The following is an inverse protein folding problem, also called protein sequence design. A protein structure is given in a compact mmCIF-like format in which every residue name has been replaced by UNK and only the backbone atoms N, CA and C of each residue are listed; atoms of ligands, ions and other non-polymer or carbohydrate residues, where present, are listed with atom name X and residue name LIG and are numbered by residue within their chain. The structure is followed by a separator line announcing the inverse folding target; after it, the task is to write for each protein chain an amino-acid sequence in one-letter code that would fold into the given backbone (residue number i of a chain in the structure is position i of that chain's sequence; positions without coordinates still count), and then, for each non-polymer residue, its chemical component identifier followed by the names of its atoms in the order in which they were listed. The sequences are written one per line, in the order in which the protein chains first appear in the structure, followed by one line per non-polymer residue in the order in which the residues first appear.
data_IF_284038949852
#
_entry.id   IF_284038949852
#
_cell.length_a   1.000
_cell.length_b   1.000
_cell.length_c   1.000
_cell.angle_alpha   90.00
_cell.angle_beta   90.00
_cell.angle_gamma   90.00
#
_symmetry.space_group_name_H-M   'P 1'
#
loop_
_entity.id
_entity.type
_entity.pdbx_description
1 polymer ?
#
# COMPACT_ATOMS: atom_id res chain seq x y z
N UNK A 1 -33.77 -6.04 15.85
CA UNK A 1 -33.73 -4.73 14.73
C UNK A 1 -32.00 -4.49 15.73
N UNK A 2 -31.19 -5.12 16.74
CA UNK A 2 -30.09 -5.21 16.90
C UNK A 2 -28.92 -5.45 15.94
N UNK A 3 -29.51 -6.98 15.77
CA UNK A 3 -28.63 -7.79 14.89
C UNK A 3 -28.42 -7.47 13.49
N UNK A 4 -29.62 -6.57 12.68
CA UNK A 4 -29.73 -6.14 11.65
C UNK A 4 -28.93 -4.59 11.91
N UNK A 5 -28.94 -3.88 12.60
CA UNK A 5 -28.01 -2.95 12.56
C UNK A 5 -26.85 -2.97 12.63
N UNK A 6 -26.34 -4.19 13.25
CA UNK A 6 -25.02 -4.95 13.60
C UNK A 6 -24.38 -4.91 12.00
N UNK A 7 -25.05 -5.60 11.05
CA UNK A 7 -24.75 -5.52 10.01
C UNK A 7 -25.04 -4.96 8.92
N UNK A 8 -26.04 -3.97 8.79
CA UNK A 8 -25.84 -2.77 8.60
C UNK A 8 -24.30 -2.00 8.37
N UNK A 9 -23.85 -1.60 9.71
CA UNK A 9 -22.76 -0.84 9.98
C UNK A 9 -21.69 -2.00 9.85
N UNK A 10 -21.10 -3.04 9.77
CA UNK A 10 -20.07 -4.01 9.04
C UNK A 10 -20.07 -3.90 7.22
N UNK A 11 -21.61 -3.68 7.20
CA UNK A 11 -21.29 -3.76 5.12
C UNK A 11 -20.83 -2.18 4.91
N UNK A 12 -21.37 -0.98 5.73
CA UNK A 12 -20.95 0.25 6.11
C UNK A 12 -19.66 -0.16 5.69
N UNK A 13 -18.70 -0.21 6.99
CA UNK A 13 -17.39 -0.60 6.82
C UNK A 13 -16.61 -0.95 5.76
N UNK A 14 -17.42 -1.72 5.19
CA UNK A 14 -16.90 -3.26 4.28
C UNK A 14 -16.86 -2.33 2.89
N UNK A 15 -17.76 -1.38 2.18
CA UNK A 15 -17.98 -0.44 1.13
C UNK A 15 -16.50 0.23 1.48
N UNK A 16 -16.70 0.90 2.58
CA UNK A 16 -15.82 2.34 2.72
C UNK A 16 -14.25 1.66 2.11
N UNK A 17 -13.93 0.26 2.91
CA UNK A 17 -12.55 -0.19 3.08
C UNK A 17 -12.34 -0.44 1.31
N UNK A 18 -13.65 -0.84 0.64
CA UNK A 18 -13.24 -1.16 -0.48
C UNK A 18 -13.31 0.26 -1.92
N UNK A 19 -13.94 1.39 -0.80
CA UNK A 19 -13.75 2.62 -1.99
C UNK A 19 -11.91 3.07 -0.94
N UNK A 20 -11.97 3.05 -0.52
CA UNK A 20 -10.37 3.53 0.06
C UNK A 20 -9.22 2.89 -0.68
N UNK A 21 -9.68 1.46 -1.21
CA UNK A 21 -8.74 0.64 -1.86
C UNK A 21 -8.46 1.74 -3.20
N UNK A 22 -9.86 1.43 -3.61
CA UNK A 22 -10.22 1.81 -5.16
C UNK A 22 -8.96 3.40 -5.45
N UNK A 23 -9.98 4.06 -4.13
CA UNK A 23 -8.80 5.35 -4.18
C UNK A 23 -7.13 5.07 -4.13
N UNK A 24 -6.32 4.07 -3.54
CA UNK A 24 -5.11 4.20 -3.45
C UNK A 24 -4.55 3.71 -4.82
N UNK A 25 -5.46 2.74 -5.70
CA UNK A 25 -5.16 2.38 -6.62
C UNK A 25 -5.36 3.24 -7.63
N UNK A 26 -6.07 4.07 -7.79
CA UNK A 26 -6.34 4.98 -8.88
C UNK A 26 -4.91 5.98 -8.74
N UNK A 27 -4.64 6.33 -7.64
CA UNK A 27 -3.77 7.13 -7.54
C UNK A 27 -2.03 6.81 -7.96
N UNK A 28 -2.08 5.32 -7.21
CA UNK A 28 -0.85 4.29 -7.70
C UNK A 28 -0.71 4.56 -9.22
N UNK A 29 -1.97 4.31 -10.48
CA UNK A 29 -2.29 4.29 -11.75
C UNK A 29 -1.56 5.23 -11.98
N UNK A 30 -1.85 6.83 -11.25
CA UNK A 30 -1.53 8.13 -11.67
C UNK A 30 0.09 8.47 -11.60
N UNK A 31 0.43 7.79 -10.24
CA UNK A 31 1.77 7.99 -10.20
C UNK A 31 2.70 7.17 -11.17
N UNK A 32 1.89 5.96 -11.76
CA UNK A 32 2.53 5.06 -12.59
C UNK A 32 2.80 6.09 -13.82
N UNK A 33 1.58 6.73 -14.33
CA UNK A 33 1.55 7.19 -15.60
C UNK A 33 2.77 8.44 -15.40
N UNK A 34 3.14 9.45 -14.64
CA UNK A 34 3.42 10.20 -13.97
C UNK A 34 4.96 9.72 -14.46
N UNK A 35 5.57 9.03 -13.85
CA UNK A 35 6.44 8.88 -13.80
C UNK A 35 7.21 8.25 -15.36
N UNK A 36 6.55 7.30 -15.70
CA UNK A 36 6.70 7.06 -16.99
C UNK A 36 7.30 8.35 -18.18
N UNK A 37 6.40 9.68 -18.14
CA UNK A 37 5.73 10.68 -18.78
C UNK A 37 7.36 11.43 -18.35
N UNK A 38 8.02 11.71 -16.97
CA UNK A 38 9.00 12.62 -16.13
C UNK A 38 10.48 12.07 -16.55
N UNK A 39 10.35 10.27 -16.27
CA UNK A 39 11.37 9.50 -16.25
C UNK A 39 11.72 8.86 -16.90
N UNK A 40 10.85 8.28 -18.20
CA UNK A 40 10.93 7.96 -19.09
C UNK A 40 10.04 6.23 -19.15
N UNK A 41 9.97 5.82 -17.61
CA UNK A 41 9.86 4.38 -17.71
C UNK A 41 8.88 4.44 -16.35
N UNK A 42 8.11 4.10 -16.32
CA UNK A 42 6.50 4.02 -14.91
C UNK A 42 7.04 2.82 -13.90
N UNK A 43 6.97 3.58 -12.51
CA UNK A 43 7.13 2.68 -11.47
C UNK A 43 5.96 3.20 -10.70
N UNK A 44 5.81 1.96 -9.76
CA UNK A 44 4.71 2.30 -8.06
C UNK A 44 5.15 2.83 -7.44
N UNK A 45 4.50 3.70 -6.72
CA UNK A 45 5.16 3.91 -4.96
C UNK A 45 5.80 3.52 -4.38
N UNK A 46 7.04 3.40 -3.92
CA UNK A 46 7.78 2.72 -2.98
C UNK A 46 8.95 2.35 -4.20
N UNK A 47 8.85 2.16 -5.55
CA UNK A 47 10.20 1.34 -6.09
C UNK A 47 11.03 2.49 -6.56
N UNK A 48 12.24 2.11 -6.40
CA UNK A 48 13.54 2.52 -6.94
C UNK A 48 13.33 2.63 -8.58
N UNK A 49 12.97 2.04 -9.30
CA UNK A 49 13.01 1.22 -10.35
C UNK A 49 11.58 0.84 -11.04
N UNK A 50 10.85 0.54 -12.25
CA UNK A 50 10.07 -0.49 -12.22
C UNK A 50 9.83 -1.90 -12.10
N UNK A 51 11.82 -2.43 -11.97
CA UNK A 51 12.00 -3.79 -11.76
C UNK A 51 12.34 -4.11 -10.71
N UNK A 52 12.05 -3.27 -9.22
CA UNK A 52 12.23 -3.77 -8.13
C UNK A 52 10.96 -3.57 -7.21
N UNK A 53 10.89 -5.07 -6.32
CA UNK A 53 10.05 -4.93 -5.90
C UNK A 53 9.85 -4.08 -4.48
N UNK A 54 8.61 -4.37 -3.77
CA UNK A 54 8.46 -3.60 -2.37
C UNK A 54 7.56 -4.31 -1.68
N UNK A 55 7.83 -5.14 -0.75
CA UNK A 55 7.80 -5.90 0.14
C UNK A 55 8.56 -7.38 -0.30
N UNK A 56 8.15 -8.47 -0.32
CA UNK A 56 9.19 -9.69 -0.13
C UNK A 56 8.58 -10.80 -0.79
N UNK A 57 7.73 -9.98 -2.21
CA UNK A 57 7.42 -11.19 -3.06
C UNK A 57 7.88 -10.83 -4.67
N UNK A 58 7.74 -12.11 -5.14
CA UNK A 58 8.28 -11.92 -6.73
C UNK A 58 7.09 -11.99 -7.68
N UNK A 59 6.12 -12.83 -7.62
CA UNK A 59 5.38 -13.35 -8.07
C UNK A 59 3.85 -13.06 -7.18
N UNK A 60 2.60 -12.89 -8.22
CA UNK A 60 1.65 -13.01 -7.52
C UNK A 60 0.65 -14.44 -7.01
N UNK A 61 1.33 -15.07 -7.76
CA UNK A 61 1.04 -16.90 -7.05
C UNK A 61 1.15 -16.90 -5.67
N UNK A 62 2.95 -16.60 -4.86
CA UNK A 62 2.71 -16.10 -3.66
C UNK A 62 2.60 -15.64 -2.92
N UNK A 63 1.55 -14.56 -3.38
CA UNK A 63 0.65 -13.53 -2.40
C UNK A 63 -0.35 -14.08 -2.08
N UNK A 64 -1.08 -14.44 -3.31
CA UNK A 64 -2.08 -15.11 -3.49
C UNK A 64 -2.31 -16.39 -2.74
N UNK A 65 -1.44 -17.00 -2.41
CA UNK A 65 -1.06 -18.34 -1.51
C UNK A 65 -0.98 -17.69 0.21
N UNK A 66 -0.44 -16.82 0.24
CA UNK A 66 -0.36 -16.07 1.69
C UNK A 66 -1.48 -15.79 1.92
N UNK A 67 -2.11 -15.18 1.42
CA UNK A 67 -4.02 -14.27 1.66
C UNK A 67 -4.55 -14.95 1.98
N UNK A 68 -4.38 -16.49 1.78
CA UNK A 68 -5.66 -17.53 2.26
C UNK A 68 -5.54 -17.37 3.47
N UNK A 69 -4.12 -17.27 4.05
CA UNK A 69 -3.92 -17.46 5.93
C UNK A 69 -3.87 -16.18 6.56
N UNK A 70 -3.77 -15.18 6.08
CA UNK A 70 -3.64 -13.83 6.53
C UNK A 70 -4.36 -13.16 6.61
N UNK A 71 -5.04 -13.20 7.92
CA UNK A 71 -6.33 -12.95 8.52
C UNK A 71 -6.15 -11.67 9.13
N UNK A 72 -5.69 -11.20 9.91
CA UNK A 72 -4.99 -9.77 10.18
C UNK A 72 -3.22 -9.64 10.32
N UNK A 73 -3.47 -8.18 10.00
CA UNK A 73 -1.63 -8.20 9.72
C UNK A 73 -0.75 -8.11 11.01
N UNK A 74 0.31 -8.71 10.65
CA UNK A 74 1.45 -9.17 11.95
C UNK A 74 3.00 -9.14 11.65
N UNK A 75 3.84 -8.77 12.58
CA UNK A 75 5.14 -8.72 11.71
C UNK A 75 5.58 -10.15 11.87
N UNK A 76 4.92 -11.24 11.82
CA UNK A 76 5.43 -12.19 12.17
C UNK A 76 5.95 -12.83 10.46
N UNK A 77 5.16 -14.20 10.07
CA UNK A 77 5.66 -14.62 8.83
C UNK A 77 5.31 -14.02 7.68
N UNK A 78 3.83 -13.54 7.32
CA UNK A 78 2.86 -13.30 6.15
C UNK A 78 3.48 -11.81 6.21
N UNK A 79 3.02 -11.32 7.58
CA UNK A 79 3.36 -9.64 7.64
C UNK A 79 4.80 -9.08 7.29
N UNK A 80 5.46 -9.63 7.71
CA UNK A 80 6.68 -9.47 7.55
C UNK A 80 6.94 -8.68 6.32
N UNK A 81 6.16 -9.23 5.07
CA UNK A 81 6.52 -9.63 3.45
C UNK A 81 6.06 -8.10 3.11
N UNK A 82 4.89 -7.57 3.52
CA UNK A 82 4.18 -6.44 3.60
C UNK A 82 5.35 -5.31 3.58
N UNK A 83 4.36 -4.10 2.92
CA UNK A 83 4.39 -3.04 4.02
C UNK A 83 3.39 -1.81 4.01
N UNK A 84 3.40 -0.75 4.92
CA UNK A 84 2.45 0.27 5.30
C UNK A 84 2.54 1.10 4.03
N UNK A 85 1.32 1.94 3.51
CA UNK A 85 1.21 2.58 2.65
C UNK A 85 1.46 3.79 3.23
N UNK A 86 1.32 4.13 4.25
CA UNK A 86 1.13 5.65 5.33
C UNK A 86 1.87 5.43 6.51
N UNK A 87 3.22 4.63 6.76
CA UNK A 87 4.10 4.28 7.79
C UNK A 87 5.38 3.35 7.39
N UNK A 88 5.87 2.89 8.50
CA UNK A 88 7.11 2.09 8.86
C UNK A 88 6.98 1.02 7.91
N UNK A 89 7.88 0.89 7.76
CA UNK A 89 8.85 -0.79 6.98
C UNK A 89 8.18 -2.19 8.01
N UNK A 90 7.75 -1.85 8.78
CA UNK A 90 7.27 -2.68 9.42
C UNK A 90 5.86 -3.03 9.45
N UNK A 91 5.14 -2.03 8.62
CA UNK A 91 3.51 -2.07 8.60
C UNK A 91 2.94 -1.52 10.07
N UNK A 92 3.61 -0.82 10.55
CA UNK A 92 2.74 0.34 11.36
C UNK A 92 2.26 1.46 11.10
N UNK A 93 1.24 2.23 11.36
CA UNK A 93 1.40 3.70 10.64
C UNK A 93 1.25 4.46 11.93
N UNK A 94 0.98 6.14 11.15
CA UNK A 94 0.84 7.29 11.95
C UNK A 94 -0.58 7.10 12.42
N UNK A 95 -0.79 6.34 13.97
CA UNK A 95 -2.37 6.72 14.40
C UNK A 95 -3.35 7.65 14.63
N UNK A 96 -2.31 8.65 14.86
CA UNK A 96 -3.15 9.98 15.67
C UNK A 96 -2.15 11.32 15.07
N UNK A 97 -2.80 12.34 15.18
CA UNK A 97 -1.64 13.77 14.82
C UNK A 97 -0.42 13.72 15.50
N UNK A 98 -0.13 13.44 16.46
CA UNK A 98 0.88 13.15 17.34
C UNK A 98 1.90 12.54 16.68
N UNK A 99 1.80 11.93 16.03
CA UNK A 99 2.58 10.53 15.23
C UNK A 99 2.69 11.00 13.72
N UNK A 100 2.41 11.88 13.18
CA UNK A 100 2.00 12.39 11.62
C UNK A 100 4.17 12.33 11.97
N UNK A 101 4.48 11.99 10.74
CA UNK A 101 5.85 11.82 10.21
C UNK A 101 6.30 13.64 10.35
N UNK A 102 7.31 13.39 10.84
CA UNK A 102 8.30 14.72 10.74
C UNK A 102 8.58 14.92 9.34
N UNK A 103 8.38 16.24 8.76
CA UNK A 103 8.96 17.06 7.49
C UNK A 103 10.45 17.41 7.92
N UNK A 104 11.59 17.20 6.75
CA UNK A 104 12.87 17.93 6.86
C UNK A 104 12.33 19.22 6.32
N UNK A 105 13.54 19.95 5.85
CA UNK A 105 13.93 21.34 5.88
C UNK A 105 12.84 21.51 4.02
N UNK A 106 13.03 20.69 3.51
CA UNK A 106 12.75 20.47 1.88
C UNK A 106 11.15 19.97 1.85
N UNK A 107 10.19 19.32 2.96
CA UNK A 107 8.91 19.09 2.89
C UNK A 107 9.04 16.97 2.76
N UNK A 108 10.04 16.67 2.46
CA UNK A 108 10.48 14.99 3.11
C UNK A 108 9.95 14.76 4.47
N UNK A 109 9.27 13.42 4.22
CA UNK A 109 9.23 12.24 5.99
C UNK A 109 10.12 12.09 5.91
N UNK A 110 9.77 12.13 7.09
CA UNK A 110 11.45 11.54 8.16
C UNK A 110 10.70 9.92 8.77
N UNK A 111 11.92 8.95 8.70
CA UNK A 111 10.94 7.88 8.69
C UNK A 111 12.81 7.12 9.69
N UNK A 112 13.11 7.54 10.86
CA UNK A 112 14.46 6.96 11.63
C UNK A 112 14.57 5.45 11.50
N UNK A 113 13.26 4.94 11.32
CA UNK A 113 13.57 2.76 11.42
C UNK A 113 13.35 2.55 10.05
N UNK A 114 13.03 3.61 9.05
CA UNK A 114 12.30 2.84 7.54
C UNK A 114 14.15 2.94 6.72
N UNK A 115 14.02 1.89 6.25
CA UNK A 115 14.81 1.50 5.21
C UNK A 115 14.63 2.82 3.79
N UNK A 116 15.60 3.52 3.58
CA UNK A 116 15.58 4.01 2.32
C UNK A 116 14.59 4.01 0.99
N UNK A 117 14.28 2.78 0.60
CA UNK A 117 13.37 2.67 -0.34
C UNK A 117 12.12 2.04 0.25
N UNK A 118 11.99 2.27 1.73
CA UNK A 118 10.36 2.13 1.91
C UNK A 118 10.35 3.80 2.45
N UNK A 119 10.97 4.74 3.08
CA UNK A 119 10.80 6.04 3.42
C UNK A 119 10.37 6.52 1.84
N UNK A 120 10.71 6.53 0.72
CA UNK A 120 10.63 6.93 -0.36
C UNK A 120 9.14 6.62 -0.90
N UNK A 121 8.55 5.67 -0.53
CA UNK A 121 7.34 4.72 -0.69
C UNK A 121 6.65 5.61 0.08
N UNK A 122 6.95 6.05 1.72
CA UNK A 122 5.29 6.43 2.51
C UNK A 122 5.39 7.84 1.74
N UNK A 123 6.49 8.53 1.56
CA UNK A 123 6.86 10.05 0.93
C UNK A 123 5.83 10.52 -0.72
N UNK A 124 5.92 9.65 -1.28
CA UNK A 124 5.40 9.09 -2.62
C UNK A 124 3.76 8.94 -2.27
N UNK A 125 3.25 8.32 -1.47
CA UNK A 125 1.89 7.86 -0.86
C UNK A 125 1.22 9.22 -0.50
N UNK A 126 2.07 10.05 0.68
CA UNK A 126 1.50 10.93 1.60
C UNK A 126 1.29 12.62 0.38
N UNK A 127 2.64 12.45 -0.42
CA UNK A 127 1.85 13.55 -1.35
C UNK A 127 0.75 13.40 -2.70
N UNK A 128 0.67 12.45 -2.67
CA UNK A 128 -0.42 11.68 -3.84
C UNK A 128 -1.77 11.94 -2.89
N UNK A 129 -2.04 11.61 -1.54
CA UNK A 129 -3.00 12.55 -1.15
C UNK A 129 -2.55 13.58 -0.38
N UNK A 130 -2.27 14.61 -1.01
CA UNK A 130 -2.43 16.12 -0.36
C UNK A 130 -1.73 15.80 0.98
N UNK A 131 -0.76 15.25 1.24
CA UNK A 131 -0.30 15.43 2.77
C UNK A 131 -1.25 14.88 3.76
N UNK A 132 -2.26 13.95 3.08
CA UNK A 132 -3.43 13.44 4.35
C UNK A 132 -2.71 11.76 4.43
N UNK A 133 -3.03 11.25 5.70
CA UNK A 133 -3.39 10.02 5.57
C UNK A 133 -5.07 9.26 5.32
N UNK A 134 -5.13 8.24 4.37
CA UNK A 134 -6.03 8.05 4.36
C UNK A 134 -5.87 6.75 5.21
N UNK A 135 -7.20 6.49 6.11
CA UNK A 135 -7.48 5.74 7.07
C UNK A 135 -8.54 4.53 6.58
N UNK A 136 -8.28 3.01 7.11
CA UNK A 136 -9.61 2.50 7.08
C UNK A 136 -10.10 2.35 8.10
N UNK A 137 -11.77 2.08 7.82
CA UNK A 137 -12.33 2.07 9.23
C UNK A 137 -12.71 1.37 10.22
N UNK A 138 -11.44 -0.16 10.16
CA UNK A 138 -11.60 -1.13 10.61
C UNK A 138 -10.56 -0.54 12.21
N UNK A 139 -11.10 -1.13 12.93
CA UNK A 139 -9.59 -0.64 14.78
C UNK A 139 -8.63 -0.26 14.22
N UNK A 140 -7.30 -0.40 13.70
CA UNK A 140 -6.14 -0.23 13.18
C UNK A 140 -6.01 0.51 11.98
N UNK A 141 -6.90 0.50 11.64
CA UNK A 141 -7.08 2.11 10.49
C UNK A 141 -6.28 2.46 9.18
N UNK A 142 -5.34 1.32 9.04
CA UNK A 142 -4.28 1.33 7.95
C UNK A 142 -4.74 0.28 6.67
N UNK A 143 -3.73 0.45 6.09
CA UNK A 143 -3.68 -0.45 4.54
C UNK A 143 -2.10 -0.24 4.22
N UNK A 144 -2.16 -1.71 4.22
CA UNK A 144 -0.72 -2.35 3.46
C UNK A 144 -0.48 -2.49 2.26
N UNK A 145 0.51 -2.71 1.60
CA UNK A 145 0.46 -3.11 0.29
C UNK A 145 2.11 -4.12 -0.20
N UNK A 146 1.84 -4.32 -1.13
CA UNK A 146 3.56 -4.80 -1.89
C UNK A 146 3.66 -4.83 -3.35
N UNK A 147 4.60 -4.49 -3.98
CA UNK A 147 4.78 -4.74 -5.39
C UNK A 147 5.73 -5.45 -6.06
N UNK A 148 4.61 -6.47 -6.95
CA UNK A 148 5.54 -7.04 -8.37
C UNK A 148 6.56 -6.73 -8.56
N UNK A 149 7.36 -7.03 -9.10
CA UNK A 149 8.23 -5.91 -9.83
C UNK A 149 7.84 -6.22 -11.14
N UNK A 150 7.89 -5.52 -12.18
CA UNK A 150 8.45 -5.26 -13.82
C UNK A 150 9.43 -6.05 -13.77
N UNK A 151 9.18 -6.37 -15.29
CA UNK A 151 10.47 -6.89 -16.18
C UNK A 151 10.35 -6.81 -17.45
N UNK A 152 11.86 -7.05 -18.01
CA UNK A 152 11.98 -7.50 -19.62
C UNK A 152 11.99 -5.83 -20.16
N UNK A 153 12.42 -5.59 -21.38
CA UNK A 153 12.87 -4.77 -21.73
C UNK A 153 12.53 -4.68 -23.46
N UNK A 154 11.87 -3.35 -23.62
CA UNK A 154 11.51 -3.11 -25.62
C UNK A 154 10.30 -3.60 -25.65
N UNK A 155 9.98 -4.60 -26.23
CA UNK A 155 8.24 -5.05 -26.47
C UNK A 155 8.19 -5.90 -25.89
N UNK A 156 8.97 -6.77 -24.94
CA UNK A 156 8.65 -7.64 -24.03
C UNK A 156 8.30 -7.26 -22.50
N UNK A 157 8.14 -6.06 -21.97
CA UNK A 157 8.62 -5.21 -21.13
C UNK A 157 7.08 -5.41 -20.25
N UNK A 158 7.52 -6.25 -19.20
CA UNK A 158 6.16 -6.56 -18.27
C UNK A 158 6.53 -5.61 -17.07
N UNK A 159 5.24 -4.71 -16.73
CA UNK A 159 4.83 -3.77 -16.25
C UNK A 159 4.77 -3.93 -14.73
N UNK A 160 4.85 -3.53 -13.37
CA UNK A 160 4.63 -4.08 -11.79
C UNK A 160 3.36 -3.97 -11.98
N UNK A 161 2.90 -4.77 -11.06
CA UNK A 161 1.89 -4.72 -9.97
C UNK A 161 1.55 -4.27 -8.94
N UNK A 162 0.58 -4.12 -8.49
CA UNK A 162 0.61 -3.62 -7.05
C UNK A 162 -0.96 -4.52 -5.96
N UNK A 163 -0.69 -4.92 -5.09
CA UNK A 163 -1.76 -5.47 -4.11
C UNK A 163 -1.39 -4.46 -2.70
N UNK A 164 -2.76 -4.09 -2.88
CA UNK A 164 -3.35 -3.29 -1.78
C UNK A 164 -4.12 -3.86 -0.85
N UNK A 165 -4.03 -3.96 0.61
CA UNK A 165 -5.02 -4.73 1.26
C UNK A 165 -4.89 -4.30 2.67
N UNK A 166 -6.25 -4.19 3.24
CA UNK A 166 -6.77 -3.72 4.59
C UNK A 166 -5.92 -4.57 5.66
N UNK A 167 -5.20 -3.56 6.80
CA UNK A 167 -4.10 -4.33 7.22
C UNK A 167 -4.67 -5.18 8.66
N UNK A 168 -6.05 -5.18 8.87
CA UNK A 168 -7.05 -5.47 9.98
C UNK A 168 -7.57 -7.01 8.83
N UNK A 169 -7.27 -7.16 7.99
CA UNK A 169 -8.95 -7.43 7.26
C UNK A 169 -8.13 -8.35 5.87
N UNK A 170 -6.39 -8.83 5.18
CA UNK A 170 -6.26 -8.80 4.30
C UNK A 170 -7.09 -9.62 4.01
N UNK A 171 -6.75 -11.01 3.94
CA UNK A 171 -7.47 -12.06 3.45
C UNK A 171 -9.42 -11.57 3.07
N UNK A 172 -10.02 -10.53 3.30
CA UNK A 172 -11.27 -10.18 2.78
C UNK A 172 -11.04 -8.86 2.07
N UNK A 173 -10.66 -8.08 2.15
CA UNK A 173 -10.38 -6.77 1.88
C UNK A 173 -8.65 -7.10 1.40
N UNK A 174 -8.72 -7.18 -0.04
CA UNK A 174 -7.59 -6.68 -1.16
C UNK A 174 -7.45 -6.76 -2.71
N UNK A 175 -7.18 -6.37 -3.00
CA UNK A 175 -7.33 -5.58 -4.92
C UNK A 175 -6.13 -5.71 -5.21
N UNK A 176 -5.93 -6.82 -6.94
CA UNK A 176 -4.73 -6.40 -7.17
C UNK A 176 -5.07 -5.23 -8.17
N UNK A 177 -3.80 -4.62 -9.11
CA UNK A 177 -4.17 -3.78 -10.55
C UNK A 177 -2.97 -3.60 -11.17
N UNK A 178 -3.61 -4.08 -11.93
CA UNK A 178 -2.56 -4.33 -13.74
C UNK A 178 -2.39 -3.60 -14.36
N UNK A 179 -1.02 -2.54 -15.26
CA UNK A 179 -0.68 -1.68 -15.39
C UNK A 179 -0.82 -1.49 -16.78
#
# INVERSE_FOLDING_TARGET
AAPRLSNLMEDGKAQKTVQEIDKLLIQAKNFYENTSKYEGRGRLPGQDKFDIQVGSYSDTTEVYEDLRNFMTFNNDTIGSKWVSVFGNHDGSIFQDDEILPDLDNEGNIQCNNCPETRDAGMVEWYNLFNQSILESPYQDGHFIYVVIPGSGSGAEVVAPRIIIADAENPHYFHKIMDL
#
